data_IF_362566903643
#
_entry.id   IF_362566903643
#
_cell.length_a   1.000
_cell.length_b   1.000
_cell.length_c   1.000
_cell.angle_alpha   90.00
_cell.angle_beta   90.00
_cell.angle_gamma   90.00
#
_symmetry.space_group_name_H-M   'P 1'
#
loop_
_entity.id
_entity.type
_entity.pdbx_description
1 polymer ?
#
# COMPACT_ATOMS: atom_id res chain seq x y z
N UNK A 1 15.84 32.95 4.90
CA UNK A 1 14.99 32.14 4.43
C UNK A 1 15.06 32.13 3.02
N UNK A 2 14.60 30.74 2.13
CA UNK A 2 14.44 31.09 0.72
C UNK A 2 12.92 30.54 0.51
N UNK A 3 12.46 31.75 -0.68
CA UNK A 3 11.09 30.67 -1.29
C UNK A 3 11.31 29.86 -2.12
N UNK A 4 10.47 28.70 -2.18
CA UNK A 4 10.70 27.36 -2.63
C UNK A 4 9.24 26.76 -3.76
N UNK A 5 9.34 26.81 -4.71
CA UNK A 5 8.41 25.78 -5.04
C UNK A 5 8.01 24.41 -5.67
N UNK A 6 7.04 23.58 -5.28
CA UNK A 6 7.47 22.67 -5.66
C UNK A 6 5.96 22.26 -6.64
N UNK A 7 6.25 21.40 -8.30
CA UNK A 7 5.17 21.34 -9.20
C UNK A 7 4.67 19.69 -8.89
N UNK A 8 3.18 19.45 -8.77
CA UNK A 8 3.07 17.70 -9.37
C UNK A 8 2.35 17.70 -10.25
N UNK A 9 2.51 17.26 -11.95
CA UNK A 9 2.47 18.04 -13.08
C UNK A 9 1.29 16.69 -13.72
N UNK A 10 0.01 16.72 -13.48
CA UNK A 10 -0.50 15.58 -13.70
C UNK A 10 -1.56 15.92 -15.58
N UNK A 11 -2.09 14.63 -16.20
CA UNK A 11 -2.63 15.92 -17.80
C UNK A 11 -4.07 16.43 -17.60
N UNK A 12 -4.80 16.40 -16.31
CA UNK A 12 -6.08 17.05 -15.95
C UNK A 12 -5.98 17.24 -14.60
N UNK A 13 -4.56 17.28 -13.58
CA UNK A 13 -4.82 17.84 -12.39
C UNK A 13 -2.88 18.52 -12.81
N UNK A 14 -2.91 19.84 -11.56
CA UNK A 14 -1.03 20.19 -11.42
C UNK A 14 -1.31 20.88 -10.35
N UNK A 15 -0.71 20.46 -9.02
CA UNK A 15 0.09 20.89 -8.21
C UNK A 15 0.83 21.60 -7.30
N UNK A 16 0.24 23.15 -7.04
CA UNK A 16 1.55 23.77 -6.69
C UNK A 16 1.95 24.00 -5.25
N UNK A 17 3.07 23.99 -4.64
CA UNK A 17 3.28 23.72 -3.24
C UNK A 17 4.36 25.05 -3.16
N UNK A 18 3.79 26.23 -2.73
CA UNK A 18 4.97 27.23 -2.18
C UNK A 18 4.97 27.21 -0.95
N UNK A 19 6.17 27.45 -0.49
CA UNK A 19 6.75 27.41 1.30
C UNK A 19 8.47 28.34 1.11
N UNK A 20 8.60 28.08 2.30
CA UNK A 20 9.90 28.63 2.65
C UNK A 20 11.27 27.32 3.41
N UNK A 21 11.86 27.74 3.23
CA UNK A 21 13.26 27.04 3.30
C UNK A 21 13.78 26.78 4.04
N UNK A 22 14.07 26.43 5.26
CA UNK A 22 15.22 26.52 6.54
C UNK A 22 16.59 27.01 5.86
N UNK A 23 17.51 27.83 6.17
CA UNK A 23 19.14 27.91 5.71
C UNK A 23 19.69 26.92 6.11
N UNK A 24 19.81 25.38 5.20
CA UNK A 24 21.01 24.67 5.53
C UNK A 24 21.95 25.10 4.94
N UNK A 25 23.21 24.74 5.72
CA UNK A 25 25.03 25.42 5.70
C UNK A 25 25.06 24.35 4.16
N UNK A 26 25.65 25.84 3.09
CA UNK A 26 25.28 25.94 1.58
C UNK A 26 26.88 24.79 0.76
N UNK A 27 26.98 23.54 1.53
CA UNK A 27 27.95 23.00 1.55
C UNK A 27 27.92 22.16 0.50
N UNK A 28 26.77 21.66 -0.03
CA UNK A 28 26.35 20.50 -0.83
C UNK A 28 25.36 20.92 -2.24
N UNK A 29 26.12 20.93 -2.97
CA UNK A 29 25.33 21.56 -4.09
C UNK A 29 24.37 20.44 -4.80
N UNK A 30 24.31 19.40 -4.65
CA UNK A 30 23.83 18.02 -4.61
C UNK A 30 22.45 17.77 -4.15
N UNK A 31 21.85 18.25 -2.87
CA UNK A 31 20.93 18.75 -2.48
C UNK A 31 19.72 19.63 -2.17
N UNK A 32 18.13 18.83 -2.96
CA UNK A 32 17.78 20.03 -3.06
C UNK A 32 16.75 20.30 -2.16
N UNK A 33 16.73 21.76 -1.98
CA UNK A 33 16.24 22.37 -0.33
C UNK A 33 15.21 21.89 0.17
N UNK A 34 14.90 21.49 1.52
CA UNK A 34 13.61 21.19 2.04
C UNK A 34 12.93 22.49 2.28
N UNK A 35 11.39 21.99 1.94
CA UNK A 35 10.06 23.34 2.06
C UNK A 35 9.50 22.38 3.66
N UNK A 36 9.53 23.37 4.06
CA UNK A 36 9.59 22.95 5.55
C UNK A 36 8.24 23.86 6.17
N UNK A 37 7.77 25.29 5.34
CA UNK A 37 6.97 26.12 5.64
C UNK A 37 5.68 26.14 4.37
N UNK A 38 4.87 25.93 4.53
CA UNK A 38 3.70 26.32 3.35
C UNK A 38 3.36 27.52 3.75
N UNK A 39 3.40 28.12 2.75
CA UNK A 39 2.83 29.87 1.83
C UNK A 39 1.61 29.74 1.52
N UNK A 40 1.79 29.10 0.00
CA UNK A 40 0.79 29.06 -0.44
C UNK A 40 0.45 27.55 -1.15
N UNK A 41 -0.83 26.93 -1.30
CA UNK A 41 -1.03 25.61 -2.39
C UNK A 41 -2.12 25.61 -3.42
N UNK A 42 -1.65 25.60 -4.74
CA UNK A 42 -2.69 25.71 -5.80
C UNK A 42 -2.87 24.50 -6.62
N UNK A 43 -3.77 24.04 -6.85
CA UNK A 43 -4.51 22.82 -7.48
C UNK A 43 -5.56 23.53 -8.76
N UNK A 44 -4.75 23.26 -9.71
CA UNK A 44 -5.18 23.40 -11.12
C UNK A 44 -5.83 22.07 -11.83
N UNK A 45 -7.55 22.58 -12.09
CA UNK A 45 -7.98 21.06 -12.50
C UNK A 45 -8.64 21.50 -14.02
N UNK A 46 -8.41 21.02 -14.73
CA UNK A 46 -8.62 20.32 -16.34
C UNK A 46 -10.25 21.24 -16.11
N UNK A 47 -10.48 22.21 -17.04
CA UNK A 47 -11.83 22.51 -17.19
C UNK A 47 -12.52 23.72 -15.67
N UNK A 48 -11.77 23.77 -14.95
CA UNK A 48 -12.03 24.58 -13.94
C UNK A 48 -11.88 26.47 -14.10
N UNK A 49 -12.57 27.40 -14.04
CA UNK A 49 -12.31 28.46 -14.17
C UNK A 49 -11.37 29.20 -14.01
N UNK A 50 -10.75 29.18 -12.32
CA UNK A 50 -9.92 29.55 -11.53
C UNK A 50 -9.40 28.04 -11.14
N UNK A 51 -7.71 28.28 -10.53
CA UNK A 51 -7.27 26.85 -9.64
C UNK A 51 -8.15 27.47 -7.83
N UNK A 52 -8.01 26.34 -7.40
CA UNK A 52 -8.31 26.24 -5.75
C UNK A 52 -7.16 26.50 -5.29
N UNK A 53 -7.28 27.65 -3.97
CA UNK A 53 -5.80 28.09 -3.97
C UNK A 53 -6.67 28.05 -2.13
N UNK A 54 -5.02 28.13 -1.22
CA UNK A 54 -5.49 28.14 0.04
C UNK A 54 -4.13 28.16 0.67
N UNK A 55 -3.99 28.43 2.05
CA UNK A 55 -2.81 28.36 3.35
C UNK A 55 -3.05 26.86 3.35
N UNK A 56 -2.31 26.36 4.73
CA UNK A 56 -2.68 25.27 4.96
C UNK A 56 -3.38 24.34 5.40
N UNK A 57 -4.45 25.35 6.02
CA UNK A 57 -5.61 24.40 6.41
C UNK A 57 -6.25 23.76 5.35
N UNK A 58 -6.68 24.96 4.47
CA UNK A 58 -7.07 24.38 3.07
C UNK A 58 -6.53 22.80 2.29
N UNK A 59 -4.97 23.24 2.33
CA UNK A 59 -3.82 22.42 1.67
C UNK A 59 -4.13 20.81 2.70
N UNK A 60 -3.90 21.16 4.02
CA UNK A 60 -4.63 19.43 4.60
C UNK A 60 -6.16 19.39 4.75
N UNK A 61 -6.79 19.63 4.43
CA UNK A 61 -8.60 19.83 3.95
C UNK A 61 -8.62 18.79 2.93
N UNK A 62 -7.63 19.69 1.64
CA UNK A 62 -8.17 18.85 0.70
C UNK A 62 -7.01 17.63 0.26
N UNK A 63 -6.25 17.30 0.83
CA UNK A 63 -5.34 15.79 0.65
C UNK A 63 -6.31 15.19 1.85
N UNK A 64 -6.79 15.31 3.06
CA UNK A 64 -7.49 14.34 3.95
C UNK A 64 -8.49 14.24 2.77
N UNK A 65 -9.35 14.95 2.16
CA UNK A 65 -10.53 15.01 1.57
C UNK A 65 -10.57 13.63 0.46
N UNK A 66 -9.71 14.68 -0.07
CA UNK A 66 -9.13 13.38 -1.97
C UNK A 66 -8.61 11.83 -1.69
N UNK A 67 -8.16 11.71 -0.20
CA UNK A 67 -7.68 10.23 0.19
C UNK A 67 -8.58 9.85 0.71
N UNK A 68 -9.62 10.18 1.61
CA UNK A 68 -10.46 9.81 2.01
C UNK A 68 -11.56 9.21 1.00
N UNK A 69 -12.16 9.96 0.21
CA UNK A 69 -13.14 9.68 -0.93
C UNK A 69 -12.70 8.56 -1.43
N UNK A 70 -11.50 8.84 -2.40
CA UNK A 70 -10.23 7.69 -2.94
C UNK A 70 -10.28 6.30 -1.99
N UNK A 71 -10.37 6.19 -0.97
CA UNK A 71 -10.52 5.01 -0.41
C UNK A 71 -11.94 4.10 -0.51
N UNK A 72 -12.68 5.40 -0.53
CA UNK A 72 -13.97 4.79 0.07
C UNK A 72 -14.58 4.68 -1.28
N UNK A 73 -14.19 5.06 -2.51
CA UNK A 73 -14.87 5.01 -3.48
C UNK A 73 -14.03 3.33 -4.76
N UNK A 74 -12.60 3.44 -4.08
CA UNK A 74 -11.91 1.94 -4.38
C UNK A 74 -12.18 1.11 -3.64
N UNK A 75 -12.67 1.02 -2.72
CA UNK A 75 -13.06 -0.08 -1.41
C UNK A 75 -14.52 -0.70 -1.72
N UNK A 76 -15.12 0.23 -2.60
CA UNK A 76 -16.62 -0.39 -2.05
C UNK A 76 -17.48 -0.46 -1.01
N UNK A 77 -16.21 0.10 0.17
CA UNK A 77 -16.59 0.11 1.58
C UNK A 77 -17.14 1.30 2.33
N UNK A 78 -18.68 1.81 2.35
CA UNK A 78 -18.17 3.05 3.30
C UNK A 78 -17.26 3.42 4.36
N UNK A 79 -17.22 4.64 4.41
CA UNK A 79 -16.16 5.33 4.98
C UNK A 79 -16.46 6.10 5.76
N UNK A 80 -17.77 6.06 7.56
CA UNK A 80 -18.40 7.03 7.77
C UNK A 80 -17.47 7.74 8.78
N UNK A 81 -16.22 7.87 9.08
CA UNK A 81 -15.10 8.51 8.96
C UNK A 81 -14.35 9.74 8.33
N UNK A 82 -15.03 9.37 6.56
CA UNK A 82 -14.61 9.94 5.55
C UNK A 82 -15.63 11.06 5.77
N UNK A 83 -16.90 10.77 6.19
CA UNK A 83 -17.99 11.79 6.14
C UNK A 83 -18.30 12.66 7.21
N UNK A 84 -17.31 11.99 8.72
CA UNK A 84 -16.94 13.04 9.47
C UNK A 84 -16.55 14.45 9.56
N UNK A 85 -16.35 14.32 9.17
CA UNK A 85 -15.53 16.22 8.80
C UNK A 85 -16.18 16.69 7.68
N UNK A 86 -17.26 16.42 7.34
CA UNK A 86 -18.30 17.45 7.07
C UNK A 86 -18.29 19.09 7.21
N UNK A 87 -17.27 19.21 8.38
CA UNK A 87 -17.26 20.64 8.97
C UNK A 87 -15.92 21.18 8.16
N UNK A 88 -15.17 20.46 7.50
CA UNK A 88 -14.43 20.60 6.43
C UNK A 88 -13.86 22.16 5.05
N UNK A 89 -13.01 22.05 5.15
CA UNK A 89 -13.25 23.28 4.08
C UNK A 89 -12.97 22.62 2.68
N UNK A 90 -12.53 21.17 2.64
CA UNK A 90 -12.71 20.71 1.26
C UNK A 90 -13.61 19.22 1.27
N UNK A 91 -14.66 19.26 0.57
CA UNK A 91 -15.36 18.12 0.88
C UNK A 91 -15.78 17.23 -1.00
N UNK A 92 -15.57 15.95 -0.91
CA UNK A 92 -15.70 15.21 -2.03
C UNK A 92 -17.14 14.05 -1.94
N UNK A 93 -17.87 14.20 -3.01
CA UNK A 93 -19.49 13.95 -2.83
C UNK A 93 -19.23 13.18 -4.38
N UNK A 94 -19.85 11.49 -4.50
CA UNK A 94 -20.05 11.09 -5.84
C UNK A 94 -21.11 11.29 -6.52
N UNK A 95 -21.44 11.93 -7.41
CA UNK A 95 -22.90 12.18 -8.14
C UNK A 95 -23.66 10.95 -9.14
N UNK A 96 -22.75 10.00 -9.80
CA UNK A 96 -23.05 9.11 -10.46
C UNK A 96 -21.54 8.24 -10.70
N UNK A 97 -22.42 7.13 -11.17
CA UNK A 97 -20.73 5.83 -11.45
C UNK A 97 -19.35 6.84 -11.76
N UNK A 98 -19.56 7.55 -12.67
CA UNK A 98 -18.24 8.51 -13.31
C UNK A 98 -18.07 10.10 -13.21
N UNK A 99 -19.05 10.49 -12.37
CA UNK A 99 -19.04 12.51 -12.06
C UNK A 99 -19.06 12.09 -10.14
N UNK A 100 -17.87 13.16 -9.96
CA UNK A 100 -17.65 13.43 -8.78
C UNK A 100 -17.54 14.68 -8.70
N UNK A 101 -18.14 15.38 -7.18
CA UNK A 101 -17.90 16.93 -6.81
C UNK A 101 -17.01 17.41 -5.59
N UNK A 102 -16.43 18.05 -6.27
CA UNK A 102 -15.26 19.16 -5.23
C UNK A 102 -15.93 20.41 -4.61
N UNK A 103 -16.19 19.95 -3.26
CA UNK A 103 -16.46 20.92 -2.88
C UNK A 103 -15.32 21.99 -1.98
N UNK A 104 -15.54 23.14 -2.22
CA UNK A 104 -14.15 24.26 -1.28
C UNK A 104 -15.30 25.25 -0.54
N UNK A 105 -15.17 25.54 0.38
CA UNK A 105 -15.76 26.23 1.51
C UNK A 105 -14.88 27.42 1.74
N UNK A 106 -15.27 28.64 2.23
CA UNK A 106 -14.40 29.68 2.41
C UNK A 106 -14.02 29.40 3.77
N UNK A 107 -12.61 30.18 4.39
CA UNK A 107 -12.58 29.85 5.74
C UNK A 107 -12.71 31.39 6.14
N UNK A 108 -14.13 31.74 6.61
CA UNK A 108 -14.91 32.92 6.94
C UNK A 108 -14.10 33.01 8.67
N UNK A 109 -12.82 33.22 8.92
CA UNK A 109 -11.82 33.12 10.37
C UNK A 109 -11.67 34.67 10.60
N UNK A 110 -12.00 35.76 9.48
CA UNK A 110 -11.85 37.32 9.77
C UNK A 110 -13.37 38.27 10.51
N UNK A 111 -13.47 38.63 11.84
CA UNK A 111 -14.56 39.08 12.64
C UNK A 111 -14.15 40.58 12.38
N UNK A 112 -15.00 41.07 11.13
CA UNK A 112 -15.21 42.03 10.37
C UNK A 112 -15.78 42.19 8.78
N UNK A 113 -15.76 41.31 8.22
CA UNK A 113 -16.43 41.35 6.74
C UNK A 113 -17.34 40.18 6.73
N UNK A 114 -18.58 40.92 6.72
CA UNK A 114 -19.89 40.48 5.94
C UNK A 114 -19.58 39.70 4.54
N UNK A 115 -19.25 38.59 4.80
CA UNK A 115 -19.02 37.98 2.94
C UNK A 115 -19.38 36.78 3.13
N UNK A 116 -20.92 36.59 2.93
CA UNK A 116 -21.59 35.25 2.02
C UNK A 116 -20.63 35.01 1.44
N UNK A 117 -19.64 34.10 1.27
CA UNK A 117 -18.62 33.16 0.71
C UNK A 117 -19.11 32.08 0.09
N UNK A 118 -20.04 32.12 -1.26
CA UNK A 118 -20.47 30.79 -1.74
C UNK A 118 -19.11 29.61 -1.75
N UNK A 119 -19.83 28.62 -1.72
CA UNK A 119 -19.05 27.74 -1.53
C UNK A 119 -18.56 27.30 -2.92
N UNK A 120 -17.36 26.98 -3.90
CA UNK A 120 -16.50 26.55 -4.90
C UNK A 120 -17.06 25.11 -5.29
N UNK A 121 -18.12 24.92 -6.04
CA UNK A 121 -18.36 23.19 -6.58
C UNK A 121 -17.48 23.12 -7.77
N UNK A 122 -16.90 21.84 -8.31
CA UNK A 122 -16.38 21.72 -9.46
C UNK A 122 -16.71 20.26 -9.57
N UNK A 123 -17.09 19.84 -10.78
CA UNK A 123 -17.41 18.59 -11.38
C UNK A 123 -16.64 18.10 -11.97
N UNK A 124 -16.38 16.45 -11.39
CA UNK A 124 -14.77 15.90 -11.91
C UNK A 124 -14.93 14.75 -12.81
N UNK A 125 -15.11 14.37 -13.88
CA UNK A 125 -14.63 12.93 -14.37
C UNK A 125 -13.76 12.05 -13.49
N UNK A 126 -14.12 10.75 -13.52
CA UNK A 126 -13.21 9.94 -12.48
C UNK A 126 -11.50 9.80 -13.07
N UNK A 127 -11.50 10.35 -14.37
CA UNK A 127 -10.02 10.47 -14.68
C UNK A 127 -9.41 11.80 -14.02
N UNK A 128 -10.44 12.90 -13.88
CA UNK A 128 -9.64 13.88 -13.48
C UNK A 128 -9.64 13.32 -11.49
N UNK A 129 -10.44 12.89 -11.34
CA UNK A 129 -10.68 12.15 -9.76
C UNK A 129 -8.79 11.44 -9.87
N UNK A 130 -8.75 10.83 -10.49
CA UNK A 130 -7.43 9.71 -10.23
C UNK A 130 -6.29 10.56 -10.47
N UNK A 131 -6.23 11.46 -11.46
CA UNK A 131 -4.83 12.70 -11.54
C UNK A 131 -4.82 13.23 -10.81
N UNK A 132 -5.61 13.96 -9.99
CA UNK A 132 -5.83 14.49 -8.29
C UNK A 132 -5.04 13.29 -7.20
N UNK A 133 -5.73 12.69 -7.36
CA UNK A 133 -4.77 11.20 -6.21
C UNK A 133 -3.61 10.66 -6.42
N UNK A 134 -3.12 11.05 -7.90
CA UNK A 134 -1.96 10.93 -8.04
C UNK A 134 -1.27 12.01 -7.77
N UNK A 135 -1.77 12.91 -7.85
CA UNK A 135 -0.71 14.13 -7.49
C UNK A 135 -0.56 14.10 -6.28
N UNK A 136 -1.84 13.79 -5.13
CA UNK A 136 -1.61 14.01 -3.77
C UNK A 136 -0.52 12.94 -3.21
N UNK A 137 -0.52 11.80 -3.56
CA UNK A 137 0.74 10.41 -3.50
C UNK A 137 1.87 10.91 -3.92
N UNK A 138 1.96 11.66 -4.89
CA UNK A 138 3.56 12.00 -5.90
C UNK A 138 3.53 13.26 -4.73
N UNK A 139 3.06 13.92 -4.03
CA UNK A 139 3.19 15.13 -3.07
C UNK A 139 3.86 14.32 -1.28
N UNK A 140 3.29 13.21 -0.76
CA UNK A 140 3.53 12.29 0.30
C UNK A 140 4.95 11.63 -0.07
N UNK A 141 4.73 11.62 -1.28
CA UNK A 141 6.30 10.83 -2.13
C UNK A 141 7.42 11.90 -2.32
N UNK A 142 7.20 12.97 -2.08
CA UNK A 142 7.82 13.94 -1.51
C UNK A 142 8.60 14.06 -0.50
N UNK A 143 9.47 13.58 0.21
CA UNK A 143 10.40 13.79 1.30
C UNK A 143 10.71 15.03 1.43
N UNK A 144 10.80 15.87 0.79
CA UNK A 144 11.89 17.40 0.77
C UNK A 144 10.68 18.36 0.76
N UNK A 145 9.28 17.87 0.85
CA UNK A 145 8.13 18.89 1.14
C UNK A 145 7.12 18.73 1.70
N UNK A 146 7.31 19.47 2.89
CA UNK A 146 6.10 19.57 4.05
C UNK A 146 6.44 18.02 4.60
N UNK A 147 7.95 17.91 5.20
CA UNK A 147 8.31 16.60 5.76
C UNK A 147 7.47 16.18 7.23
N UNK A 148 7.02 17.47 7.84
CA UNK A 148 5.67 17.51 9.21
C UNK A 148 4.87 17.31 8.68
N UNK A 149 3.92 17.52 7.49
CA UNK A 149 2.89 17.01 7.34
C UNK A 149 2.85 15.47 6.72
N UNK A 150 1.78 14.56 7.52
CA UNK A 150 1.23 13.26 7.41
C UNK A 150 0.20 13.11 7.39
N UNK A 151 -0.54 12.60 6.14
CA UNK A 151 -1.47 11.85 6.49
C UNK A 151 -2.51 10.64 6.95
N UNK A 152 -2.54 10.59 8.21
CA UNK A 152 -3.25 9.12 8.90
C UNK A 152 -4.69 8.36 8.00
N UNK A 153 -3.85 7.94 7.27
CA UNK A 153 -4.91 6.83 6.73
C UNK A 153 -5.14 5.54 7.73
N UNK A 154 -6.37 5.63 8.05
CA UNK A 154 -6.46 4.58 8.69
C UNK A 154 -7.69 3.18 8.01
N UNK A 155 -6.68 2.15 8.10
CA UNK A 155 -7.56 1.06 7.27
C UNK A 155 -9.17 0.84 7.89
N UNK A 156 -10.19 1.05 6.65
CA UNK A 156 -11.38 0.61 7.31
C UNK A 156 -11.69 -0.45 7.39
N UNK A 157 -12.53 -0.55 8.44
CA UNK A 157 -13.15 -1.74 9.66
C UNK A 157 -13.72 -2.58 8.54
N UNK A 158 -13.12 -4.03 8.62
CA UNK A 158 -13.94 -4.67 7.94
C UNK A 158 -16.08 -5.27 8.91
N UNK A 159 -15.85 -4.53 9.56
CA UNK A 159 -17.45 -4.46 10.06
C UNK A 159 -18.24 -3.40 9.06
N UNK A 160 -17.10 -2.54 8.46
CA UNK A 160 -18.57 -1.77 7.62
C UNK A 160 -18.48 -2.52 5.67
N UNK A 161 -17.19 -3.57 5.97
CA UNK A 161 -16.93 -4.02 4.33
C UNK A 161 -18.08 -5.42 3.81
N UNK A 162 -19.51 -5.40 4.64
CA UNK A 162 -20.33 -6.20 4.44
C UNK A 162 -21.96 -6.48 5.46
N UNK A 163 -22.96 -6.05 5.43
CA UNK A 163 -24.15 -6.50 5.28
C UNK A 163 -24.54 -6.19 3.67
N UNK A 164 -24.14 -7.06 3.22
CA UNK A 164 -25.33 -7.09 1.73
C UNK A 164 -26.48 -7.98 2.26
N UNK A 165 -27.51 -7.72 1.85
CA UNK A 165 -28.81 -8.56 2.13
C UNK A 165 -28.95 -9.45 1.24
N UNK A 166 -27.68 -10.58 1.01
CA UNK A 166 -28.21 -11.68 0.17
C UNK A 166 -28.38 -13.17 1.47
N UNK A 167 -28.16 -12.70 2.88
CA UNK A 167 -28.68 -14.10 3.78
C UNK A 167 -29.52 -14.24 4.24
N UNK A 168 -30.65 -14.01 3.20
CA UNK A 168 -32.34 -14.72 3.57
C UNK A 168 -32.95 -15.51 2.97
N UNK A 169 -31.52 -16.23 1.60
CA UNK A 169 -31.72 -17.04 0.61
C UNK A 169 -31.20 -18.67 0.93
N UNK A 170 -30.46 -18.47 1.84
CA UNK A 170 -29.49 -19.04 2.35
C UNK A 170 -29.65 -20.79 3.66
N UNK A 171 -30.70 -20.77 3.83
CA UNK A 171 -30.91 -21.37 4.29
C UNK A 171 -31.54 -23.07 3.97
N UNK A 172 -31.62 -23.59 2.63
CA UNK A 172 -31.69 -24.56 2.44
C UNK A 172 -30.77 -25.65 2.69
N UNK A 173 -29.02 -25.60 2.80
CA UNK A 173 -27.99 -26.38 2.65
C UNK A 173 -27.96 -27.09 3.84
N UNK A 174 -28.48 -26.64 5.05
CA UNK A 174 -28.46 -27.01 6.04
C UNK A 174 -29.34 -28.46 6.69
N UNK A 175 -29.91 -28.71 6.33
CA UNK A 175 -31.62 -29.35 6.46
C UNK A 175 -30.73 -30.57 6.11
N UNK A 176 -30.40 -30.96 4.54
CA UNK A 176 -29.78 -32.38 4.11
C UNK A 176 -28.70 -32.62 4.71
N UNK A 177 -27.71 -31.93 5.61
CA UNK A 177 -26.70 -32.80 5.81
C UNK A 177 -27.12 -33.73 7.39
N UNK A 178 -27.86 -33.56 8.09
CA UNK A 178 -28.27 -34.42 9.80
C UNK A 178 -28.85 -35.68 9.21
N UNK A 179 -29.25 -35.87 7.86
CA UNK A 179 -30.33 -36.98 8.18
C UNK A 179 -29.05 -37.96 7.79
N UNK A 180 -27.68 -37.61 6.49
CA UNK A 180 -26.90 -38.29 5.67
C UNK A 180 -26.26 -39.14 7.01
N UNK A 181 -25.34 -38.46 8.28
CA UNK A 181 -24.42 -39.06 8.96
C UNK A 181 -25.31 -40.04 9.59
N UNK A 182 -26.51 -39.93 10.29
CA UNK A 182 -26.88 -40.91 11.26
C UNK A 182 -27.08 -42.75 10.67
N UNK A 183 -27.31 -42.14 9.13
CA UNK A 183 -27.13 -44.02 8.53
C UNK A 183 -26.45 -44.65 8.29
N UNK A 184 -25.02 -43.43 7.84
CA UNK A 184 -23.35 -43.83 7.99
C UNK A 184 -22.59 -44.58 9.12
N UNK A 185 -23.13 -43.98 10.19
CA UNK A 185 -22.75 -44.34 11.40
C UNK A 185 -22.55 -45.98 11.71
N UNK A 186 -23.70 -46.45 11.39
CA UNK A 186 -24.70 -48.09 11.80
C UNK A 186 -24.02 -48.63 10.36
N UNK A 187 -23.38 -48.43 9.36
CA UNK A 187 -22.81 -49.14 8.55
C UNK A 187 -21.57 -49.55 8.77
N UNK A 188 -20.87 -48.54 8.99
CA UNK A 188 -19.39 -48.72 9.50
C UNK A 188 -18.73 -49.80 10.68
N UNK A 189 -20.09 -49.87 11.68
CA UNK A 189 -19.92 -51.07 12.65
C UNK A 189 -19.69 -52.40 12.19
N UNK A 190 -20.18 -52.27 11.27
CA UNK A 190 -20.32 -53.79 10.31
C UNK A 190 -19.15 -54.49 9.79
N UNK A 191 -18.45 -53.15 9.24
CA UNK A 191 -17.07 -53.39 7.83
C UNK A 191 -16.06 -53.77 9.00
N UNK A 192 -15.55 -55.44 8.76
CA UNK A 192 -14.17 -55.40 8.98
C UNK A 192 -13.02 -54.48 8.90
N UNK A 193 -12.53 -54.10 9.53
CA UNK A 193 -11.15 -53.57 9.79
C UNK A 193 -10.55 -53.77 8.72
N UNK A 194 -9.95 -52.56 7.66
CA UNK A 194 -9.53 -53.31 6.58
C UNK A 194 -7.66 -53.35 7.19
N UNK A 195 -6.79 -54.17 6.76
CA UNK A 195 -5.93 -54.40 6.88
C UNK A 195 -4.88 -52.97 6.39
N UNK A 196 -4.00 -52.58 6.97
CA UNK A 196 -3.34 -51.25 6.37
C UNK A 196 -2.31 -51.74 5.72
N UNK A 197 -2.15 -51.45 4.70
CA UNK A 197 -1.59 -51.49 3.73
C UNK A 197 -0.91 -50.14 3.43
N UNK A 198 0.06 -49.84 3.82
CA UNK A 198 1.66 -48.93 3.62
C UNK A 198 1.18 -48.77 1.90
N UNK A 199 0.09 -47.48 1.81
CA UNK A 199 0.51 -46.69 0.41
C UNK A 199 1.58 -46.26 -0.20
N UNK A 200 1.42 -46.84 -1.83
CA UNK A 200 2.63 -46.67 -2.54
C UNK A 200 2.48 -45.14 -2.95
N UNK A 201 3.30 -44.37 -2.94
CA UNK A 201 3.49 -43.07 -2.86
C UNK A 201 2.56 -42.73 -4.08
N UNK A 202 1.73 -41.22 -4.17
CA UNK A 202 1.41 -41.03 -5.15
C UNK A 202 2.14 -39.90 -6.39
N UNK A 203 2.17 -40.49 -7.31
CA UNK A 203 2.96 -39.92 -8.60
C UNK A 203 1.92 -38.81 -8.75
N UNK A 204 2.80 -37.44 -8.77
CA UNK A 204 2.30 -36.20 -8.56
C UNK A 204 1.06 -36.01 -9.72
N UNK A 205 0.27 -35.72 -9.72
CA UNK A 205 -0.94 -35.05 -10.89
C UNK A 205 -1.27 -33.54 -10.94
N UNK A 206 -0.42 -33.11 -12.21
CA UNK A 206 -0.56 -31.97 -12.10
C UNK A 206 -1.72 -31.61 -12.54
N UNK A 207 -1.99 -30.02 -11.72
CA UNK A 207 -3.23 -29.21 -12.20
C UNK A 207 -2.61 -28.10 -12.23
N UNK A 208 -2.52 -27.63 -13.47
CA UNK A 208 -2.35 -25.60 -13.56
C UNK A 208 -3.44 -24.95 -13.16
N UNK A 209 -3.40 -24.09 -12.52
CA UNK A 209 -4.38 -22.72 -12.89
C UNK A 209 -3.58 -21.29 -12.23
N UNK A 210 -2.58 -20.67 -13.30
CA UNK A 210 -2.83 -19.69 -13.15
C UNK A 210 -1.87 -18.34 -12.09
N UNK A 211 -1.17 -17.83 -11.84
CA UNK A 211 -0.57 -16.78 -11.40
C UNK A 211 0.58 -16.25 -12.10
N UNK A 212 0.57 -14.92 -12.51
CA UNK A 212 1.75 -14.07 -13.36
C UNK A 212 2.85 -13.89 -12.31
N UNK A 213 3.32 -15.19 -12.16
CA UNK A 213 4.62 -14.84 -11.77
C UNK A 213 5.46 -14.94 -12.43
N UNK A 214 6.16 -14.01 -12.58
CA UNK A 214 8.06 -14.05 -13.12
C UNK A 214 8.61 -15.34 -12.83
N UNK A 215 8.92 -15.78 -14.28
CA UNK A 215 9.60 -17.58 -14.24
C UNK A 215 9.85 -17.91 -12.49
N UNK A 216 9.41 -19.17 -11.97
CA UNK A 216 10.06 -19.45 -10.95
C UNK A 216 11.27 -20.44 -10.97
N UNK A 217 12.45 -19.81 -10.62
CA UNK A 217 14.11 -20.62 -10.47
C UNK A 217 13.48 -21.95 -9.94
N UNK A 218 13.21 -22.83 -10.64
CA UNK A 218 13.34 -24.39 -10.49
C UNK A 218 14.48 -25.40 -9.27
N UNK A 219 15.71 -25.22 -10.37
CA UNK A 219 16.75 -25.86 -9.73
C UNK A 219 17.30 -25.56 -8.50
N UNK A 220 17.48 -26.91 -7.92
CA UNK A 220 17.47 -27.29 -6.62
C UNK A 220 19.44 -26.40 -6.62
N UNK A 221 20.39 -26.73 -7.47
CA UNK A 221 22.29 -26.47 -7.37
C UNK A 221 21.98 -25.00 -7.45
N UNK A 222 21.04 -24.09 -7.99
CA UNK A 222 20.67 -22.60 -8.43
C UNK A 222 20.20 -22.38 -7.18
N UNK A 223 19.13 -22.78 -6.81
CA UNK A 223 18.66 -22.44 -5.33
C UNK A 223 19.65 -22.69 -4.01
N UNK A 224 20.22 -23.63 -3.84
CA UNK A 224 21.43 -23.86 -3.05
C UNK A 224 22.15 -22.60 -2.99
N UNK A 225 22.93 -21.94 -4.21
CA UNK A 225 24.18 -21.57 -4.29
C UNK A 225 23.10 -19.70 -4.57
N UNK A 226 22.23 -19.73 -4.35
CA UNK A 226 21.38 -18.28 -4.31
C UNK A 226 21.46 -18.40 -2.90
N UNK A 227 20.90 -19.56 -1.96
CA UNK A 227 20.59 -19.41 -0.56
C UNK A 227 22.00 -19.09 0.23
N UNK A 228 23.12 -19.29 -0.18
CA UNK A 228 24.64 -19.34 0.42
C UNK A 228 24.81 -17.99 -0.19
N UNK A 229 25.04 -17.34 -1.34
CA UNK A 229 24.85 -16.48 -1.63
C UNK A 229 24.10 -15.17 -0.91
N UNK A 230 22.95 -15.02 -1.09
CA UNK A 230 21.98 -13.91 -0.18
C UNK A 230 22.15 -14.12 1.87
N UNK A 231 22.75 -15.67 2.17
CA UNK A 231 22.72 -15.27 3.42
C UNK A 231 24.36 -14.56 3.60
N UNK A 232 25.20 -14.98 3.13
CA UNK A 232 26.39 -13.95 3.10
C UNK A 232 26.44 -12.69 2.45
N UNK A 233 25.99 -12.32 1.91
CA UNK A 233 25.60 -11.21 1.29
C UNK A 233 24.73 -10.32 2.49
N UNK A 234 24.18 -10.75 3.15
CA UNK A 234 23.04 -9.93 4.10
C UNK A 234 23.73 -10.28 5.66
N UNK A 235 24.91 -11.82 5.77
CA UNK A 235 25.34 -11.44 6.89
C UNK A 235 26.41 -10.59 7.54
N UNK A 236 27.25 -10.23 5.51
CA UNK A 236 28.29 -9.25 5.96
C UNK A 236 27.77 -8.09 6.23
N UNK A 237 26.80 -7.59 5.73
CA UNK A 237 26.03 -5.60 5.74
C UNK A 237 25.31 -5.69 7.32
N UNK A 238 24.93 -7.07 7.78
CA UNK A 238 24.45 -6.46 9.66
C UNK A 238 24.97 -7.17 10.62
N UNK A 239 26.01 -5.94 10.69
CA UNK A 239 26.78 -5.86 11.75
C UNK A 239 26.23 -5.20 13.30
N UNK A 240 24.80 -4.71 13.38
CA UNK A 240 24.49 -4.43 14.33
C UNK A 240 23.06 -5.62 14.74
N UNK A 241 23.69 -6.40 15.37
CA UNK A 241 22.59 -7.43 15.50
C UNK A 241 21.57 -7.77 16.70
N UNK A 242 21.53 -6.45 17.42
CA UNK A 242 20.90 -6.11 18.60
C UNK A 242 19.14 -6.18 18.31
N UNK A 243 19.04 -7.11 18.51
CA UNK A 243 17.09 -7.74 17.76
C UNK A 243 16.71 -8.25 19.00
N UNK A 244 15.17 -7.86 19.33
CA UNK A 244 14.82 -8.50 20.86
C UNK A 244 13.04 -9.40 20.08
N UNK A 245 13.30 -9.41 18.58
CA UNK A 245 12.30 -10.28 18.35
C UNK A 245 12.81 -10.93 16.86
N UNK A 246 11.96 -12.40 16.47
CA UNK A 246 12.41 -13.09 15.31
C UNK A 246 11.60 -11.68 14.24
N UNK A 247 12.59 -11.15 13.30
CA UNK A 247 11.95 -10.60 12.23
C UNK A 247 12.04 -11.45 10.99
N UNK A 248 10.67 -11.77 10.26
CA UNK A 248 10.69 -12.75 9.03
C UNK A 248 10.33 -11.73 7.77
N UNK A 249 10.82 -12.14 6.98
CA UNK A 249 11.20 -11.70 6.06
C UNK A 249 10.91 -12.71 4.48
N UNK A 250 9.88 -12.65 3.93
CA UNK A 250 9.85 -13.02 1.96
C UNK A 250 11.08 -12.35 1.57
N UNK A 251 12.30 -13.24 1.05
CA UNK A 251 13.25 -12.35 0.07
C UNK A 251 13.16 -12.80 -1.38
N UNK A 252 12.82 -11.91 -2.34
CA UNK A 252 13.19 -12.12 -3.56
C UNK A 252 14.43 -11.86 -4.57
N UNK A 253 14.80 -12.49 -5.10
CA UNK A 253 16.54 -12.44 -5.73
C UNK A 253 16.20 -13.04 -7.05
N UNK A 254 16.98 -12.46 -8.11
CA UNK A 254 17.31 -12.45 -9.15
C UNK A 254 18.08 -13.90 -9.30
N UNK A 255 18.18 -14.76 -10.72
CA UNK A 255 19.50 -15.78 -11.01
C UNK A 255 20.99 -15.22 -10.27
N UNK A 256 21.48 -14.23 -10.86
CA UNK A 256 22.76 -13.47 -10.30
C UNK A 256 22.67 -13.02 -8.80
N UNK A 257 21.54 -13.27 -7.99
CA UNK A 257 21.79 -13.11 -6.23
C UNK A 257 21.21 -11.98 -5.81
N UNK A 258 20.71 -10.44 -7.11
CA UNK A 258 20.60 -9.42 -6.68
C UNK A 258 19.16 -9.64 -5.82
N UNK A 259 19.13 -8.48 -5.02
CA UNK A 259 18.01 -8.74 -4.09
C UNK A 259 17.14 -7.76 -4.76
N UNK A 260 15.67 -7.96 -5.34
CA UNK A 260 14.83 -7.25 -6.13
C UNK A 260 13.88 -6.74 -5.40
N UNK A 261 13.33 -7.33 -4.53
CA UNK A 261 12.22 -7.27 -3.46
C UNK A 261 12.10 -7.98 -1.95
N UNK A 262 11.73 -7.42 -0.92
CA UNK A 262 11.42 -7.73 0.10
C UNK A 262 10.06 -7.79 0.71
N UNK A 263 9.07 -8.78 1.24
CA UNK A 263 8.02 -8.19 2.22
C UNK A 263 8.05 -9.13 4.28
N UNK A 264 7.66 -8.27 4.63
CA UNK A 264 7.64 -8.70 5.98
C UNK A 264 6.47 -9.67 5.66
N UNK A 265 6.41 -10.51 6.84
CA UNK A 265 5.61 -11.81 7.15
C UNK A 265 4.96 -11.76 8.46
N UNK A 266 5.60 -11.18 9.37
CA UNK A 266 5.09 -10.88 10.42
C UNK A 266 5.02 -9.42 11.27
N UNK A 267 4.14 -8.65 11.71
CA UNK A 267 3.76 -7.52 11.96
C UNK A 267 5.16 -6.99 12.76
N UNK A 268 5.68 -7.64 13.98
CA UNK A 268 6.84 -6.83 14.23
C UNK A 268 7.90 -6.43 13.22
N UNK A 269 8.14 -7.29 12.09
CA UNK A 269 9.37 -6.93 11.29
C UNK A 269 8.62 -5.51 9.94
N UNK A 270 7.31 -5.79 10.46
CA UNK A 270 7.24 -4.23 9.62
C UNK A 270 7.28 -3.29 10.47
N UNK A 271 7.21 -3.30 11.30
CA UNK A 271 7.83 -1.92 12.28
C UNK A 271 9.29 -1.42 12.50
N UNK A 272 10.05 -2.77 12.49
CA UNK A 272 11.25 -2.69 12.79
C UNK A 272 12.58 -2.90 11.75
N UNK A 273 11.98 -2.57 10.40
CA UNK A 273 12.27 -2.68 8.85
C UNK A 273 13.93 -2.23 9.37
N UNK A 274 13.96 -0.78 9.98
CA UNK A 274 15.39 -0.18 10.03
C UNK A 274 16.30 -0.74 10.64
N UNK A 275 15.68 -2.06 11.21
CA UNK A 275 16.97 -2.72 12.03
C UNK A 275 17.65 -3.69 11.42
N UNK A 276 17.29 -4.02 10.46
CA UNK A 276 17.41 -4.72 9.21
C UNK A 276 18.51 -4.17 7.93
N UNK A 277 19.34 -4.51 7.31
CA UNK A 277 20.16 -4.30 6.24
C UNK A 277 19.28 -4.36 5.28
N UNK A 278 18.22 -5.26 4.67
CA UNK A 278 17.37 -5.40 3.36
C UNK A 278 17.10 -3.91 2.56
N UNK A 279 16.54 -2.90 3.17
CA UNK A 279 16.92 -1.59 2.55
C UNK A 279 17.67 -1.01 1.73
N UNK A 280 19.33 -1.56 2.39
CA UNK A 280 20.48 -1.20 1.66
C UNK A 280 20.40 -2.00 0.79
N UNK A 281 20.49 -3.34 0.52
CA UNK A 281 20.59 -4.26 -0.20
C UNK A 281 19.79 -4.20 -1.76
N UNK A 282 18.82 -4.06 -1.71
CA UNK A 282 17.68 -3.51 -2.63
C UNK A 282 18.12 -3.08 -3.69
N UNK A 283 18.13 -3.84 -5.01
CA UNK A 283 18.60 -3.34 -6.34
C UNK A 283 16.90 -3.40 -7.30
N UNK A 284 17.03 -1.90 -7.79
CA UNK A 284 15.91 -1.24 -8.50
C UNK A 284 16.35 -2.16 -9.94
N UNK A 285 15.84 -2.81 -10.94
CA UNK A 285 15.97 -2.70 -11.97
C UNK A 285 15.76 -1.60 -13.22
N UNK A 286 16.60 -1.05 -13.86
CA UNK A 286 15.88 -0.21 -14.73
C UNK A 286 15.00 -1.35 -15.85
N UNK A 287 14.17 -0.25 -16.32
CA UNK A 287 12.59 -1.50 -16.63
C UNK A 287 13.45 -1.14 -17.94
N UNK A 288 13.72 -2.36 -18.62
CA UNK A 288 13.73 -2.86 -19.85
C UNK A 288 12.61 -4.03 -20.01
N UNK A 289 12.03 -4.46 -21.73
CA UNK A 289 11.20 -5.51 -21.56
C UNK A 289 11.76 -6.81 -21.00
N UNK A 290 13.14 -6.90 -21.16
CA UNK A 290 13.73 -8.41 -20.54
C UNK A 290 13.66 -8.59 -19.56
N UNK A 291 13.74 -7.32 -18.37
CA UNK A 291 13.65 -7.73 -17.05
C UNK A 291 12.17 -7.29 -16.17
N UNK A 292 11.11 -7.66 -17.21
CA UNK A 292 9.75 -7.90 -16.64
C UNK A 292 9.59 -9.17 -16.87
N UNK A 293 10.37 -10.27 -17.24
CA UNK A 293 10.29 -11.30 -17.40
C UNK A 293 11.34 -12.45 -16.51
N UNK A 294 12.41 -12.09 -15.89
CA UNK A 294 13.28 -12.34 -15.33
C UNK A 294 12.85 -13.16 -14.45
N UNK A 295 13.34 -14.72 -14.11
CA UNK A 295 13.30 -15.74 -12.95
C UNK A 295 13.55 -15.48 -11.85
N UNK A 296 12.41 -15.38 -10.80
CA UNK A 296 13.01 -14.85 -9.37
C UNK A 296 13.15 -16.49 -8.24
N UNK A 297 13.77 -16.31 -7.37
CA UNK A 297 14.10 -17.38 -6.29
C UNK A 297 13.52 -16.47 -5.28
N UNK A 298 12.41 -17.22 -4.31
CA UNK A 298 12.21 -16.75 -3.08
C UNK A 298 12.80 -17.58 -2.05
N UNK A 299 13.28 -16.72 -0.55
CA UNK A 299 13.69 -17.35 0.16
C UNK A 299 13.04 -16.96 1.78
N UNK A 300 12.85 -17.50 2.96
CA UNK A 300 12.70 -16.93 4.11
C UNK A 300 14.35 -16.69 4.80
N UNK A 301 13.60 -15.27 5.21
CA UNK A 301 15.26 -14.33 5.94
C UNK A 301 14.46 -14.77 7.32
N UNK A 302 15.28 -14.37 8.29
CA UNK A 302 14.63 -14.56 9.75
C UNK A 302 15.77 -13.91 10.68
N UNK A 303 16.15 -13.01 11.07
CA UNK A 303 16.54 -12.12 12.05
C UNK A 303 16.72 -12.47 13.03
N UNK A 304 17.40 -13.19 13.57
CA UNK A 304 16.45 -14.12 14.99
C UNK A 304 17.23 -13.12 16.63
N UNK A 305 16.64 -13.23 17.13
CA UNK A 305 16.36 -12.47 18.68
C UNK A 305 18.24 -12.56 19.09
N UNK A 306 18.98 -13.93 18.81
CA UNK A 306 20.72 -13.92 19.16
C UNK A 306 21.30 -13.12 18.71
N UNK A 307 20.81 -12.48 17.38
CA UNK A 307 22.00 -12.06 16.19
C UNK A 307 22.30 -12.86 14.95
N UNK A 308 21.57 -14.20 14.87
CA UNK A 308 21.39 -15.33 14.22
C UNK A 308 20.58 -15.00 13.20
N UNK A 309 21.12 -14.99 11.72
CA UNK A 309 20.77 -15.36 10.45
C UNK A 309 20.34 -16.67 10.22
N UNK A 310 18.86 -16.75 9.49
CA UNK A 310 18.71 -17.44 8.95
C UNK A 310 18.29 -17.78 7.62
N UNK A 311 18.23 -18.53 6.44
CA UNK A 311 17.83 -18.49 5.07
C UNK A 311 17.66 -19.55 4.49
N UNK A 312 16.25 -20.09 4.66
CA UNK A 312 15.89 -21.13 3.65
C UNK A 312 15.06 -20.53 2.40
N UNK A 313 14.86 -21.60 1.37
CA UNK A 313 14.21 -21.41 0.25
C UNK A 313 12.66 -21.61 0.78
N UNK A 314 12.09 -20.37 -0.03
CA UNK A 314 11.11 -20.17 0.53
C UNK A 314 9.67 -21.44 -0.19
N UNK A 315 8.82 -22.20 1.14
CA UNK A 315 8.12 -23.80 0.68
C UNK A 315 6.84 -22.49 0.07
N UNK A 316 6.75 -22.91 -1.35
CA UNK A 316 5.27 -22.93 -1.68
C UNK A 316 4.17 -23.99 -1.67
#
# INVERSE_FOLDING_TARGET
MKTIQRKYSLPNCTLFVEGLSEPTNEQSPSVRPVLSMLVNAECHLAGAKQPLTGGREFFESLVTAVSGYAQEFLSKVPHPEAHRNESGLVQLQQIDSNRHRLIVHSNASNPGVEAASTPVAIDLTTVQLFDLVEAVDQFFADSQTLPTMSLQLAPVSKRYAGHTPQLTKQAVPAAVGVSSLALAAIAFFFVPIPEVRRPEEPQPQSRSRSSNLAAAITDTEQIAWLQQTLYNRINRVWTTRAINHDLIYRVSTTANGAIVGYRSTNAIANDAIAQTPLPNLLVYPVATPETAQEALAQFRVVFGRDGVLQVTPWQS
#
